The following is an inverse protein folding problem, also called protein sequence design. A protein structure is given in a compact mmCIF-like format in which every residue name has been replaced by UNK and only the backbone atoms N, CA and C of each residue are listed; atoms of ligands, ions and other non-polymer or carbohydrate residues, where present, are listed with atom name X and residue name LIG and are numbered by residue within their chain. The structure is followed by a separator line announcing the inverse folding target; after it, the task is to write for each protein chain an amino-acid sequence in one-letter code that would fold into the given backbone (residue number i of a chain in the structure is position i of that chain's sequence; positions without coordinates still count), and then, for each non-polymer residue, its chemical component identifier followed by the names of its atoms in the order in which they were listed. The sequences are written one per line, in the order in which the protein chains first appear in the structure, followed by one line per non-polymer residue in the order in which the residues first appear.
data_IF_431231727415
#
_entry.id   IF_431231727415
#
_cell.length_a   1.000
_cell.length_b   1.000
_cell.length_c   1.000
_cell.angle_alpha   90.00
_cell.angle_beta   90.00
_cell.angle_gamma   90.00
#
_symmetry.space_group_name_H-M   'P 1'
#
loop_
_entity.id
_entity.type
_entity.pdbx_description
1 polymer ?
#
# COMPACT_ATOMS: atom_id res chain seq x y z
N UNK A 1 -5.94 -0.53 1.63
CA UNK A 1 -5.13 -1.22 2.45
C UNK A 1 -5.52 -2.54 2.96
N UNK A 2 -6.83 -3.53 3.02
CA UNK A 2 -7.19 -4.19 3.36
C UNK A 2 -8.26 -3.45 4.70
N UNK A 3 -9.15 -3.85 5.38
CA UNK A 3 -10.04 -3.69 5.84
C UNK A 3 -8.96 -3.88 7.28
N UNK A 4 -9.55 -2.93 8.62
CA UNK A 4 -9.23 -2.74 9.77
C UNK A 4 -9.43 -4.48 10.54
N UNK A 5 -10.39 -4.99 10.49
CA UNK A 5 -10.63 -6.48 11.01
C UNK A 5 -9.48 -7.76 10.13
N UNK A 6 -8.92 -7.31 9.37
CA UNK A 6 -8.24 -7.98 8.76
C UNK A 6 -6.67 -8.30 9.40
N UNK A 7 -6.14 -7.08 10.16
CA UNK A 7 -5.25 -6.83 10.47
C UNK A 7 -5.74 -7.56 12.10
N UNK A 8 -6.92 -6.83 12.98
CA UNK A 8 -7.24 -7.54 14.19
C UNK A 8 -7.70 -8.81 14.22
N UNK A 9 -8.00 -9.58 13.05
CA UNK A 9 -7.96 -10.90 13.14
C UNK A 9 -6.28 -11.49 13.16
N UNK A 10 -5.71 -10.69 12.56
CA UNK A 10 -4.19 -11.28 12.34
C UNK A 10 -3.83 -11.74 13.54
N UNK A 11 -3.73 -10.59 14.39
CA UNK A 11 -3.73 -10.13 16.00
C UNK A 11 -4.26 -11.24 16.86
N UNK A 12 -5.46 -11.52 16.61
CA UNK A 12 -6.14 -12.76 17.65
C UNK A 12 -5.75 -14.09 17.22
N UNK A 13 -4.94 -13.82 15.68
CA UNK A 13 -4.46 -15.44 15.39
C UNK A 13 -2.85 -15.91 16.03
N UNK A 14 -2.60 -14.72 17.39
CA UNK A 14 -0.99 -14.96 17.63
C UNK A 14 0.07 -14.06 17.09
N UNK A 15 -0.60 -13.08 16.17
CA UNK A 15 0.45 -12.37 15.53
C UNK A 15 0.34 -10.81 16.36
N UNK A 16 0.35 -10.63 17.53
CA UNK A 16 -0.28 -9.71 18.10
C UNK A 16 0.50 -8.20 17.97
N UNK A 17 1.34 -8.05 16.91
CA UNK A 17 2.15 -7.19 16.68
C UNK A 17 1.53 -6.64 15.44
N UNK A 18 0.57 -7.24 15.02
CA UNK A 18 -0.33 -7.11 13.49
C UNK A 18 -1.56 -6.57 13.36
N UNK A 19 -2.22 -6.17 14.96
CA UNK A 19 -3.20 -5.44 14.97
C UNK A 19 -3.14 -4.12 13.75
N UNK A 20 -4.34 -3.64 13.72
CA UNK A 20 -4.10 -2.53 12.95
C UNK A 20 -4.10 -0.82 13.00
N UNK A 21 -3.94 -0.53 14.42
CA UNK A 21 -3.47 0.28 15.15
C UNK A 21 -1.91 0.39 15.01
N UNK A 22 -1.46 -0.88 15.33
CA UNK A 22 0.10 -1.17 15.43
C UNK A 22 0.63 -0.87 13.81
N UNK A 23 -0.24 -1.20 12.51
CA UNK A 23 0.56 -1.67 11.52
C UNK A 23 0.14 -0.10 10.89
N UNK A 24 -0.90 0.83 11.47
CA UNK A 24 -0.78 1.94 11.01
C UNK A 24 -0.36 3.28 10.81
N UNK A 25 0.54 3.03 11.44
CA UNK A 25 1.74 4.01 11.68
C UNK A 25 2.84 3.89 10.14
N UNK A 26 2.94 2.60 10.03
CA UNK A 26 3.49 2.58 8.88
C UNK A 26 3.01 2.46 7.45
N UNK A 27 1.51 2.25 7.26
CA UNK A 27 0.40 2.48 6.08
C UNK A 27 0.97 4.35 5.79
N UNK A 28 0.80 4.68 7.31
CA UNK A 28 0.63 6.58 6.83
C UNK A 28 2.49 6.85 6.51
N UNK A 29 3.58 6.15 6.87
CA UNK A 29 4.93 6.15 6.99
C UNK A 29 5.11 5.81 5.51
N UNK A 30 4.92 5.04 5.10
CA UNK A 30 5.05 4.78 3.28
C UNK A 30 4.27 5.49 2.30
N UNK A 31 3.20 6.60 3.00
CA UNK A 31 2.24 6.82 1.69
C UNK A 31 2.24 8.91 1.63
N UNK A 32 2.74 9.17 0.48
CA UNK A 32 2.14 10.46 0.20
C UNK A 32 0.89 10.93 -0.45
N UNK A 33 -0.15 10.92 0.57
CA UNK A 33 -1.57 11.06 0.25
C UNK A 33 -1.50 12.83 -0.89
N UNK A 34 -2.01 12.85 -1.63
CA UNK A 34 -2.47 13.59 -2.08
C UNK A 34 -3.44 14.87 -1.71
N UNK A 35 -4.46 14.61 -0.85
CA UNK A 35 -4.93 15.30 0.36
C UNK A 35 -4.25 15.97 1.48
N UNK A 36 -2.83 15.10 1.81
CA UNK A 36 -1.71 15.40 2.83
C UNK A 36 -2.37 14.28 4.00
N UNK A 37 -1.50 14.68 4.78
CA UNK A 37 -1.23 13.06 6.38
C UNK A 37 -2.96 13.24 7.33
N UNK A 38 -3.29 12.60 7.59
CA UNK A 38 -4.43 13.05 8.89
C UNK A 38 -3.78 11.91 9.97
N UNK A 39 -5.01 11.76 10.36
CA UNK A 39 -5.32 9.93 11.39
C UNK A 39 -4.65 9.27 10.76
N UNK A 40 -5.35 8.81 9.37
CA UNK A 40 -5.24 8.16 8.68
C UNK A 40 -4.01 7.56 7.44
N UNK A 41 -4.16 8.85 6.92
CA UNK A 41 -3.40 8.81 5.72
C UNK A 41 -2.12 9.20 5.95
N UNK A 42 -0.89 9.33 5.39
CA UNK A 42 0.62 9.63 5.10
C UNK A 42 0.36 10.48 3.93
N UNK A 43 1.50 11.72 4.72
CA UNK A 43 1.39 12.77 3.62
C UNK A 43 2.89 12.29 2.68
N UNK A 44 4.08 12.56 3.52
CA UNK A 44 5.55 12.41 3.46
C UNK A 44 6.08 10.76 3.04
N UNK A 45 5.16 10.10 2.95
CA UNK A 45 5.96 8.47 2.58
C UNK A 45 6.44 8.56 1.50
N UNK A 46 7.47 7.99 0.30
CA UNK A 46 7.81 8.04 -0.83
C UNK A 46 6.55 6.80 -1.90
N UNK A 47 5.84 6.70 -1.39
CA UNK A 47 4.67 6.00 -2.46
C UNK A 47 3.47 7.43 -2.83
N UNK A 48 3.40 7.59 -3.35
CA UNK A 48 2.30 8.96 -4.09
C UNK A 48 1.26 8.26 -3.93
N UNK A 49 0.12 8.54 -4.05
CA UNK A 49 -1.19 7.98 -3.79
C UNK A 49 -2.38 9.08 -4.23
N UNK A 50 -2.98 9.26 -5.24
CA UNK A 50 -4.28 10.04 -5.92
C UNK A 50 -5.21 9.31 -5.97
N UNK A 51 -6.67 10.21 -6.38
CA UNK A 51 -7.98 9.67 -6.80
C UNK A 51 -7.52 9.67 -8.31
N UNK A 52 -8.52 8.39 -9.00
CA UNK A 52 -8.67 8.41 -10.16
C UNK A 52 -8.87 9.34 -10.83
N UNK A 53 -8.11 10.07 -11.55
CA UNK A 53 -8.34 11.24 -12.37
C UNK A 53 -9.41 11.51 -14.00
N UNK A 54 -9.62 9.63 -14.06
CA UNK A 54 -10.61 9.02 -15.45
C UNK A 54 -11.80 9.82 -15.07
N UNK A 55 -12.37 10.36 -15.95
CA UNK A 55 -13.77 11.16 -15.99
C UNK A 55 -14.32 10.58 -17.06
N UNK A 56 -15.68 9.97 -16.90
CA UNK A 56 -16.85 9.27 -17.14
C UNK A 56 -17.81 9.46 -16.27
N UNK A 57 -19.32 9.68 -17.48
CA UNK A 57 -20.45 9.86 -16.69
C UNK A 57 -20.63 8.45 -16.28
N UNK A 58 -20.35 7.42 -16.66
CA UNK A 58 -21.14 5.96 -15.92
C UNK A 58 -19.79 6.35 -14.51
N UNK A 59 -19.20 6.48 -14.01
CA UNK A 59 -18.92 6.48 -12.79
C UNK A 59 -19.79 7.48 -11.93
N UNK A 60 -20.33 8.74 -12.09
CA UNK A 60 -21.31 9.17 -11.31
C UNK A 60 -22.35 8.58 -11.40
N UNK A 61 -22.87 8.34 -12.95
CA UNK A 61 -24.37 7.17 -12.75
C UNK A 61 -24.18 6.11 -11.73
N UNK A 62 -23.10 5.47 -11.54
CA UNK A 62 -23.02 3.98 -10.96
C UNK A 62 -22.43 4.13 -9.48
N UNK A 63 -22.01 5.38 -8.72
CA UNK A 63 -22.52 6.18 -7.87
C UNK A 63 -23.80 6.02 -7.13
N UNK A 64 -24.52 6.72 -8.20
CA UNK A 64 -25.83 7.42 -7.78
C UNK A 64 -26.40 6.10 -8.02
N UNK A 65 -26.78 5.06 -8.60
CA UNK A 65 -27.40 3.66 -8.56
C UNK A 65 -27.31 2.90 -7.26
N UNK A 66 -25.65 3.23 -7.04
CA UNK A 66 -25.23 2.55 -5.37
C UNK A 66 -26.27 3.40 -4.48
N UNK A 67 -26.38 4.35 -4.15
CA UNK A 67 -27.38 5.07 -3.38
C UNK A 67 -29.02 4.44 -3.61
N UNK A 68 -29.13 4.82 -4.62
CA UNK A 68 -30.43 4.16 -4.84
C UNK A 68 -31.12 2.61 -4.65
N UNK A 69 -29.38 2.05 -4.32
CA UNK A 69 -29.27 0.29 -4.14
C UNK A 69 -29.49 0.34 -2.47
N UNK A 70 -29.52 1.85 -2.01
CA UNK A 70 -29.29 1.36 -0.74
C UNK A 70 -27.83 1.40 0.02
N UNK A 71 -26.66 1.54 -0.35
CA UNK A 71 -25.57 1.58 0.00
C UNK A 71 -24.87 3.09 0.11
N UNK A 72 -23.91 3.00 1.14
CA UNK A 72 -23.44 4.29 1.65
C UNK A 72 -22.51 4.65 0.57
N UNK A 73 -21.95 6.05 0.50
CA UNK A 73 -20.97 6.38 -0.27
C UNK A 73 -19.84 6.28 0.73
N UNK A 74 -18.66 6.43 0.65
CA UNK A 74 -17.16 6.50 1.42
C UNK A 74 -16.32 7.81 0.70
N UNK A 75 -16.34 8.87 1.15
CA UNK A 75 -15.07 9.73 0.20
C UNK A 75 -13.13 9.14 0.48
N UNK A 76 -13.13 8.40 1.45
CA UNK A 76 -12.35 8.04 1.82
C UNK A 76 -12.08 6.50 1.99
N UNK A 77 -11.89 4.93 1.34
CA UNK A 77 -11.96 4.10 2.08
C UNK A 77 -10.69 3.37 2.62
N UNK A 78 -9.79 4.09 2.82
CA UNK A 78 -8.41 3.91 3.56
C UNK A 78 -8.73 4.64 4.69
N UNK A 79 -9.47 5.88 4.70
CA UNK A 79 -9.81 6.38 6.14
C UNK A 79 -10.54 6.17 7.37
N UNK A 80 -11.42 6.71 8.11
CA UNK A 80 -11.82 6.05 9.04
C UNK A 80 -13.22 5.14 8.94
N UNK A 81 -14.00 5.28 7.77
CA UNK A 81 -14.78 4.50 7.51
C UNK A 81 -14.51 3.93 6.02
N UNK A 82 -14.76 2.63 5.81
CA UNK A 82 -13.88 1.35 4.67
C UNK A 82 -14.92 0.90 4.16
N UNK A 83 -16.32 0.94 4.74
CA UNK A 83 -17.64 0.48 3.87
C UNK A 83 -18.31 1.77 3.17
N UNK A 84 -19.05 1.35 1.87
CA UNK A 84 -19.22 2.03 1.19
C UNK A 84 -18.50 1.87 -0.83
N UNK A 85 -19.38 2.52 -1.31
CA UNK A 85 -18.71 3.15 -2.57
C UNK A 85 -17.76 4.25 -2.87
N UNK A 86 -17.00 4.43 -3.25
CA UNK A 86 -15.83 5.63 -3.12
C UNK A 86 -15.00 5.86 -4.85
N UNK A 87 -14.48 6.77 -4.81
CA UNK A 87 -13.87 7.43 -5.92
C UNK A 87 -12.38 6.37 -5.88
N UNK A 88 -12.29 5.51 -7.01
CA UNK A 88 -10.71 4.71 -6.60
C UNK A 88 -9.62 5.62 -6.42
N UNK A 89 -8.89 5.19 -5.74
CA UNK A 89 -7.23 5.55 -5.09
C UNK A 89 -6.28 5.19 -6.37
N UNK A 90 -4.95 5.45 -6.63
CA UNK A 90 -4.33 4.75 -7.63
C UNK A 90 -3.06 5.38 -6.83
N UNK A 91 -1.89 4.67 -6.82
CA UNK A 91 -0.40 4.55 -6.84
C UNK A 91 -0.03 5.50 -8.46
N UNK A 92 0.47 6.47 -8.81
CA UNK A 92 0.20 7.59 -9.58
C UNK A 92 0.93 8.48 -8.92
N UNK A 93 2.28 9.06 -9.41
CA UNK A 93 2.95 10.72 -9.31
C UNK A 93 3.40 10.80 -10.37
N UNK A 94 2.99 12.38 -10.90
CA UNK A 94 3.15 13.09 -11.94
C UNK A 94 2.90 12.33 -13.22
N UNK A 95 1.74 11.74 -13.37
CA UNK A 95 1.04 10.52 -14.49
C UNK A 95 1.77 9.66 -14.73
N UNK A 96 2.85 8.66 -13.44
CA UNK A 96 3.33 7.65 -14.36
C UNK A 96 3.14 7.10 -12.64
N UNK A 97 2.97 5.57 -12.66
CA UNK A 97 3.13 5.20 -11.98
C UNK A 97 4.08 5.28 -10.59
N UNK A 98 3.48 5.05 -9.50
CA UNK A 98 4.96 5.49 -8.71
C UNK A 98 4.75 3.72 -7.91
N UNK A 99 5.77 3.09 -8.72
CA UNK A 99 5.98 1.70 -8.29
C UNK A 99 7.06 1.86 -7.09
N UNK A 100 7.46 0.46 -5.99
CA UNK A 100 8.05 0.37 -5.10
C UNK A 100 9.93 0.31 -5.62
N UNK A 101 10.01 0.28 -6.79
CA UNK A 101 11.51 0.40 -7.32
C UNK A 101 12.02 2.36 -7.66
N UNK A 102 10.36 2.77 -8.37
CA UNK A 102 10.67 4.30 -8.09
C UNK A 102 11.03 5.20 -6.64
N UNK A 103 9.34 4.23 -6.01
CA UNK A 103 9.70 4.63 -4.62
C UNK A 103 10.71 4.94 -3.68
N UNK A 104 11.17 3.46 -3.57
CA UNK A 104 11.85 3.33 -2.30
C UNK A 104 13.93 2.85 -2.95
N UNK A 105 13.45 2.14 -4.23
CA UNK A 105 14.97 1.41 -4.99
C UNK A 105 15.85 2.38 -5.44
N UNK A 106 15.23 3.17 -6.25
CA UNK A 106 15.79 4.30 -7.21
C UNK A 106 16.78 5.65 -6.19
N UNK A 107 15.97 6.10 -5.30
CA UNK A 107 16.44 6.82 -4.81
C UNK A 107 17.47 6.27 -3.40
N UNK A 108 17.60 4.79 -3.55
CA UNK A 108 18.80 4.03 -2.44
C UNK A 108 19.49 4.02 -3.20
N UNK A 109 19.48 3.25 -4.44
CA UNK A 109 20.96 3.43 -5.09
C UNK A 109 22.44 3.85 -4.97
N UNK A 110 22.31 5.20 -4.58
CA UNK A 110 23.04 6.37 -4.35
C UNK A 110 24.32 5.58 -3.19
N UNK A 111 23.67 4.65 -2.70
CA UNK A 111 24.05 4.31 -1.17
C UNK A 111 25.13 3.08 -0.92
N UNK A 112 26.29 3.74 -0.92
CA UNK A 112 27.91 2.77 -1.38
C UNK A 112 27.84 0.91 -0.79
N UNK A 113 26.37 0.64 0.41
CA UNK A 113 26.53 -0.36 0.99
C UNK A 113 24.79 -1.08 0.31
N UNK A 114 24.41 -0.50 -0.93
CA UNK A 114 23.76 -1.12 -1.69
C UNK A 114 24.16 -1.47 -2.94
N UNK A 115 24.15 -3.35 -3.27
CA UNK A 115 24.37 -3.76 -4.35
C UNK A 115 22.84 -4.53 -5.16
N UNK A 116 22.44 -4.08 -5.97
CA UNK A 116 21.43 -4.39 -6.86
C UNK A 116 21.76 -5.63 -8.43
N UNK A 117 20.83 -6.81 -7.71
CA UNK A 117 21.72 -7.53 -9.20
C UNK A 117 20.01 -8.14 -9.63
N UNK A 118 20.34 -7.72 -10.86
CA UNK A 118 19.02 -8.18 -11.80
C UNK A 118 19.17 -9.63 -12.88
N UNK A 119 18.32 -10.23 -13.05
CA UNK A 119 18.11 -11.26 -13.85
C UNK A 119 18.90 -12.59 -13.28
N UNK A 120 18.81 -12.64 -11.65
CA UNK A 120 19.35 -13.42 -10.78
C UNK A 120 18.10 -14.00 -9.70
N UNK A 121 17.75 -15.11 -10.13
CA UNK A 121 16.96 -16.02 -9.11
C UNK A 121 17.59 -16.58 -8.68
N UNK A 122 17.33 -16.47 -6.88
CA UNK A 122 17.40 -16.97 -5.93
C UNK A 122 17.15 -18.67 -5.86
N UNK A 123 17.62 -19.46 -6.17
CA UNK A 123 17.24 -21.26 -6.53
C UNK A 123 17.23 -22.32 -5.08
N UNK A 124 17.77 -21.77 -4.11
CA UNK A 124 18.57 -22.41 -3.09
C UNK A 124 18.96 -21.07 -1.49
N UNK A 125 18.36 -21.93 -0.78
CA UNK A 125 18.89 -21.29 0.80
C UNK A 125 20.20 -21.73 1.13
N UNK A 126 21.01 -21.35 1.53
CA UNK A 126 22.14 -22.34 2.36
C UNK A 126 22.55 -22.25 3.52
N UNK A 127 22.67 -23.31 4.12
CA UNK A 127 22.43 -23.39 5.55
C UNK A 127 23.63 -23.79 6.31
N UNK A 128 24.10 -23.69 7.68
CA UNK A 128 25.03 -24.44 8.65
C UNK A 128 23.87 -24.79 9.88
N UNK A 129 23.64 -25.92 9.84
CA UNK A 129 22.64 -26.41 10.70
C UNK A 129 21.46 -25.90 10.57
N UNK A 130 21.05 -25.11 10.92
CA UNK A 130 19.32 -24.38 11.47
C UNK A 130 19.67 -23.08 11.16
N UNK A 131 21.11 -22.76 10.66
CA UNK A 131 21.49 -21.37 10.32
C UNK A 131 21.07 -20.77 8.96
N UNK A 132 20.23 -19.83 8.23
CA UNK A 132 20.93 -19.66 6.65
C UNK A 132 21.80 -18.56 6.91
N UNK A 133 23.42 -19.68 5.88
CA UNK A 133 24.43 -18.64 5.38
C UNK A 133 24.09 -17.72 4.40
N UNK A 134 23.25 -17.78 3.32
CA UNK A 134 23.52 -17.32 1.97
C UNK A 134 22.48 -17.73 0.83
N UNK A 135 22.39 -17.70 -0.14
CA UNK A 135 21.48 -18.08 -1.02
C UNK A 135 22.46 -18.41 -2.60
N UNK A 136 21.95 -19.50 -3.27
CA UNK A 136 22.69 -19.72 -4.45
C UNK A 136 21.84 -19.05 -5.57
N UNK A 137 22.53 -18.37 -6.95
CA UNK A 137 21.31 -17.76 -7.92
C UNK A 137 21.69 -18.24 -9.07
N UNK A 138 20.92 -18.21 -10.12
CA UNK A 138 21.59 -18.57 -11.79
C UNK A 138 21.89 -17.33 -12.28
#
# INVERSE_FOLDING_TARGET
RGNRGDYDRWAASGLGDWSYDKVLPYFQKQESWEGGGNRFRGGNGPVSTQFCRYKDTLIDAFAQASVEAGYPQTDDYNGERQEGFGRLQMTISKGRRSSTASAYLRPALKRPNLTVLTGATATKITLQGTRATGVVMN
#
